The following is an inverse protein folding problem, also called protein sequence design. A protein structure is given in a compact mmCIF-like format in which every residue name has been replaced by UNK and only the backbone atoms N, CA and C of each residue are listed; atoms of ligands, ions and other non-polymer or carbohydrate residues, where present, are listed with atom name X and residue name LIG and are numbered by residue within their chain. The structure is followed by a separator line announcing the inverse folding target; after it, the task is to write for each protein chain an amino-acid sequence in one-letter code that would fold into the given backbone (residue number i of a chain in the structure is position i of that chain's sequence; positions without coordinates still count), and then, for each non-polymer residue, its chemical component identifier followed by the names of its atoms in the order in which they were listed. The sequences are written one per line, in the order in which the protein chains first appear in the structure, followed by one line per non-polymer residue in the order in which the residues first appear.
data_IF_690538841834
#
_entry.id   IF_690538841834
#
_cell.length_a   1.000
_cell.length_b   1.000
_cell.length_c   1.000
_cell.angle_alpha   90.00
_cell.angle_beta   90.00
_cell.angle_gamma   90.00
#
_symmetry.space_group_name_H-M   'P 1'
#
loop_
_entity.id
_entity.type
_entity.pdbx_description
1 polymer ?
#
# COMPACT_ATOMS: atom_id res chain seq x y z
N UNK A 1 6.80 5.95 5.60
CA UNK A 1 6.00 4.73 4.54
C UNK A 1 4.89 4.33 4.91
N UNK A 2 5.29 3.28 5.37
CA UNK A 2 4.08 2.86 6.18
C UNK A 2 2.44 3.88 6.19
N UNK A 3 3.06 4.70 7.30
CA UNK A 3 1.98 5.70 8.06
C UNK A 3 1.72 6.70 6.85
N UNK A 4 2.68 6.69 5.97
CA UNK A 4 1.71 7.50 4.81
C UNK A 4 0.48 6.82 3.77
N UNK A 5 0.98 5.60 3.22
CA UNK A 5 0.03 4.48 2.85
C UNK A 5 -0.93 4.76 3.39
N UNK A 6 -0.83 4.21 5.02
CA UNK A 6 -2.14 4.31 5.54
C UNK A 6 -2.86 5.52 5.60
N UNK A 7 -1.97 6.41 5.87
CA UNK A 7 -2.83 8.52 6.32
C UNK A 7 -3.40 8.46 4.88
N UNK A 8 -2.80 8.07 3.68
CA UNK A 8 -3.45 8.32 2.59
C UNK A 8 -4.71 7.67 1.97
N UNK A 9 -4.63 5.86 2.92
CA UNK A 9 -6.03 5.27 2.44
C UNK A 9 -7.31 5.86 3.51
N UNK A 10 -6.97 6.43 4.36
CA UNK A 10 -7.87 7.21 5.30
C UNK A 10 -8.58 8.34 4.67
N UNK A 11 -7.38 9.58 4.26
CA UNK A 11 -7.70 10.50 3.48
C UNK A 11 -9.04 10.45 2.15
N UNK A 12 -8.23 9.17 1.28
CA UNK A 12 -9.37 9.01 0.33
C UNK A 12 -10.12 8.05 0.80
N UNK A 13 -11.08 7.97 1.66
CA UNK A 13 -11.59 6.64 2.59
C UNK A 13 -11.76 5.73 1.65
N UNK A 14 -10.55 4.80 1.20
CA UNK A 14 -10.46 3.31 0.64
C UNK A 14 -10.94 2.47 1.78
N UNK A 15 -11.64 1.82 1.22
CA UNK A 15 -12.64 0.35 2.10
C UNK A 15 -11.28 -0.47 2.25
N UNK A 16 -10.01 -0.87 1.21
CA UNK A 16 -9.01 -1.57 1.28
C UNK A 16 -7.57 -0.95 0.70
N UNK A 17 -7.00 -1.58 0.96
CA UNK A 17 -5.28 -1.27 0.59
C UNK A 17 -4.96 -2.40 0.27
N UNK A 18 -4.66 -2.48 -1.41
CA UNK A 18 -3.44 -3.43 -1.94
C UNK A 18 -2.16 -3.26 -2.14
N UNK A 19 -1.13 -4.44 -1.38
CA UNK A 19 0.27 -4.08 -1.74
C UNK A 19 0.57 -5.47 -3.13
N UNK A 20 0.59 -4.89 -3.97
CA UNK A 20 0.77 -6.11 -5.14
C UNK A 20 2.13 -5.97 -5.74
N UNK A 21 3.23 -7.19 -5.10
CA UNK A 21 4.31 -7.23 -5.72
C UNK A 21 4.59 -7.34 -6.99
N UNK A 22 5.35 -6.90 -7.83
CA UNK A 22 5.36 -7.14 -9.32
C UNK A 22 7.27 -7.68 -9.43
N UNK A 23 7.89 -7.80 -10.64
CA UNK A 23 9.09 -8.33 -10.57
C UNK A 23 10.12 -7.39 -10.52
N UNK A 24 9.73 -5.81 -10.61
CA UNK A 24 10.96 -4.61 -10.01
C UNK A 24 10.15 -3.86 -9.13
N UNK A 25 9.15 -3.27 -8.53
CA UNK A 25 8.72 -2.92 -7.67
C UNK A 25 6.88 -3.40 -7.33
N UNK A 26 6.74 -2.74 -6.33
CA UNK A 26 5.56 -3.36 -5.58
C UNK A 26 4.61 -2.24 -5.89
N UNK A 27 3.20 -2.30 -6.26
CA UNK A 27 1.83 -1.22 -5.99
C UNK A 27 1.48 -0.65 -5.23
N UNK A 28 1.04 -0.23 -4.76
CA UNK A 28 0.08 0.26 -3.60
C UNK A 28 -1.32 0.71 -4.51
N UNK A 29 -2.27 0.24 -4.37
CA UNK A 29 -3.58 0.59 -4.67
C UNK A 29 -4.65 0.36 -3.47
N UNK A 30 -5.24 1.38 -3.67
CA UNK A 30 -6.23 1.42 -2.95
C UNK A 30 -8.12 1.21 -3.82
N UNK A 31 -9.00 1.05 -3.03
CA UNK A 31 -10.00 0.44 -3.47
C UNK A 31 -11.04 1.73 -2.99
N UNK A 32 -11.77 2.42 -3.41
CA UNK A 32 -12.00 3.22 -3.59
C UNK A 32 -13.73 3.70 -4.22
N UNK A 33 -14.67 3.68 -3.77
CA UNK A 33 -16.20 3.15 -4.49
C UNK A 33 -16.06 1.62 -5.07
N UNK A 34 -15.13 0.65 -4.39
CA UNK A 34 -15.42 -0.59 -5.32
C UNK A 34 -14.34 -0.84 -6.26
N UNK A 35 -14.01 0.26 -6.90
CA UNK A 35 -12.53 0.40 -7.85
C UNK A 35 -11.36 0.75 -7.14
N UNK A 36 -10.41 0.19 -8.08
CA UNK A 36 -9.10 0.14 -7.35
C UNK A 36 -8.16 1.41 -8.42
N UNK A 37 -7.56 2.36 -7.49
CA UNK A 37 -6.58 2.88 -7.70
C UNK A 37 -5.39 2.71 -7.33
N UNK A 38 -4.34 3.19 -8.56
CA UNK A 38 -3.14 3.27 -8.03
C UNK A 38 -2.52 4.73 -7.96
N UNK A 39 -1.59 4.80 -6.51
CA UNK A 39 -1.45 5.44 -5.29
C UNK A 39 -0.34 5.69 -5.70
N UNK A 40 0.69 4.61 -4.93
CA UNK A 40 2.03 4.37 -5.01
C UNK A 40 2.53 3.56 -5.70
N UNK A 41 4.16 3.42 -5.48
CA UNK A 41 4.84 2.17 -6.20
C UNK A 41 6.51 2.44 -5.02
N UNK A 42 6.51 1.04 -4.68
CA UNK A 42 7.63 0.72 -3.69
C UNK A 42 8.36 -0.23 -3.99
N UNK A 43 9.86 0.43 -4.13
CA UNK A 43 10.81 -0.07 -4.58
C UNK A 43 11.03 -1.56 -4.02
N UNK A 44 11.40 -2.54 -4.97
CA UNK A 44 11.35 -4.08 -4.75
C UNK A 44 12.19 -4.18 -3.35
N UNK A 45 13.30 -3.49 -3.03
CA UNK A 45 14.06 -3.85 -2.13
C UNK A 45 13.64 -3.36 -0.78
N UNK A 46 12.54 -2.13 -0.91
CA UNK A 46 11.68 -1.76 0.49
C UNK A 46 10.63 -2.73 0.55
N UNK A 47 10.12 -3.23 -0.24
CA UNK A 47 9.01 -4.24 0.12
C UNK A 47 8.82 -4.91 1.15
N UNK A 48 10.23 -6.21 1.80
CA UNK A 48 9.68 -6.88 2.42
C UNK A 48 10.01 -6.07 3.86
N UNK A 49 10.65 -4.61 3.69
CA UNK A 49 10.25 -3.76 5.30
C UNK A 49 8.86 -3.13 5.73
N UNK A 50 8.07 -3.05 4.02
CA UNK A 50 7.13 -2.54 4.68
C UNK A 50 5.68 -3.95 4.93
N UNK A 51 6.21 -4.87 4.35
CA UNK A 51 5.46 -6.35 4.90
C UNK A 51 5.34 -6.17 6.64
N UNK A 52 6.94 -6.30 7.15
CA UNK A 52 7.02 -6.70 8.38
C UNK A 52 6.51 -5.70 9.37
N UNK A 53 6.45 -4.36 9.01
CA UNK A 53 6.62 -2.92 9.45
C UNK A 53 4.70 -3.18 10.10
N UNK A 54 4.14 -3.46 8.88
CA UNK A 54 2.49 -4.16 8.89
C UNK A 54 1.87 -4.34 9.42
N UNK A 55 3.08 -6.64 9.63
CA UNK A 55 2.64 -7.42 10.40
C UNK A 55 3.52 -6.77 11.91
N UNK A 56 4.07 -6.32 12.25
CA UNK A 56 4.13 -5.58 13.80
C UNK A 56 3.07 -4.94 14.11
N UNK A 57 2.25 -4.08 13.61
CA UNK A 57 1.24 -3.06 13.79
C UNK A 57 0.21 -4.15 14.13
N UNK A 58 -0.30 -4.73 13.77
CA UNK A 58 -1.10 -5.84 13.66
C UNK A 58 -0.70 -7.05 14.85
#
# INVERSE_FOLDING_TARGET
MVDSILQGAITDRATDIHLEPHVQEARVRYRIDGMLYDKAVVPRLLYSAVVIRIKILA
#
